data_IF_772646955265
#
_entry.id   IF_772646955265
#
_cell.length_a   1.000
_cell.length_b   1.000
_cell.length_c   1.000
_cell.angle_alpha   90.00
_cell.angle_beta   90.00
_cell.angle_gamma   90.00
#
_symmetry.space_group_name_H-M   'P 1'
#
loop_
_entity.id
_entity.type
_entity.pdbx_description
1 polymer ?
#
# COMPACT_ATOMS: atom_id res chain seq x y z
N UNK A 1 12.66 5.74 -19.31
CA UNK A 1 12.11 5.64 -20.89
C UNK A 1 12.05 7.42 -20.56
N UNK A 2 12.74 8.03 -21.95
CA UNK A 2 12.53 9.25 -22.94
C UNK A 2 11.11 9.57 -22.75
N UNK A 3 10.50 10.19 -22.38
CA UNK A 3 9.27 11.18 -23.05
C UNK A 3 9.23 12.77 -22.95
N UNK A 4 8.97 13.36 -24.52
CA UNK A 4 9.37 14.59 -24.22
C UNK A 4 10.63 15.82 -23.87
N UNK A 5 11.95 14.32 -24.32
CA UNK A 5 13.38 15.24 -23.85
C UNK A 5 13.72 14.84 -22.24
N UNK A 6 12.43 14.65 -21.23
CA UNK A 6 12.78 14.38 -20.21
C UNK A 6 12.89 12.99 -20.10
N UNK A 7 13.99 12.10 -19.24
CA UNK A 7 14.43 10.82 -18.44
C UNK A 7 13.26 10.63 -17.21
N UNK A 8 12.74 9.67 -17.59
CA UNK A 8 11.78 9.05 -16.84
C UNK A 8 12.22 7.83 -16.52
N UNK A 9 11.59 7.42 -14.90
CA UNK A 9 11.94 6.23 -14.16
C UNK A 9 10.49 5.96 -13.57
N UNK A 10 11.04 4.42 -12.52
CA UNK A 10 9.64 3.70 -12.19
C UNK A 10 9.01 4.42 -11.17
N UNK A 11 7.97 4.72 -11.20
CA UNK A 11 7.37 6.63 -10.50
C UNK A 11 7.41 5.62 -8.82
N UNK A 12 7.74 4.18 -8.36
CA UNK A 12 7.70 3.57 -7.50
C UNK A 12 9.01 4.15 -6.55
N UNK A 13 10.19 4.88 -6.90
CA UNK A 13 11.29 4.85 -6.59
C UNK A 13 10.46 6.51 -6.05
N UNK A 14 9.72 6.70 -6.53
CA UNK A 14 9.29 8.34 -5.75
C UNK A 14 7.65 8.06 -5.01
N UNK A 15 6.95 7.31 -5.12
CA UNK A 15 6.43 6.84 -4.05
C UNK A 15 5.02 5.79 -4.70
N UNK A 16 5.16 4.78 -4.01
CA UNK A 16 3.77 3.12 -5.13
C UNK A 16 3.32 2.92 -3.89
N UNK A 17 2.09 2.89 -3.52
CA UNK A 17 1.14 4.17 -4.15
C UNK A 17 1.37 5.46 -3.08
N UNK A 18 1.64 6.43 -3.48
CA UNK A 18 1.31 8.11 -2.75
C UNK A 18 -0.33 8.37 -2.23
N UNK A 19 -0.79 8.83 -1.11
CA UNK A 19 -2.15 9.04 -0.98
C UNK A 19 -2.34 10.69 -1.25
N UNK A 20 -1.01 11.44 -1.06
CA UNK A 20 -2.12 12.86 -1.39
C UNK A 20 -2.52 12.65 -2.83
N UNK A 21 -2.33 12.45 -3.82
CA UNK A 21 -3.44 12.82 -5.04
C UNK A 21 -4.78 12.60 -4.90
N UNK A 22 -4.49 11.59 -3.90
CA UNK A 22 -6.36 10.87 -3.89
C UNK A 22 -6.78 11.87 -2.31
N UNK A 23 -6.08 12.34 -1.54
CA UNK A 23 -6.59 13.70 -0.65
C UNK A 23 -7.04 14.69 -1.10
N UNK A 24 -6.38 15.19 -2.17
CA UNK A 24 -6.46 16.55 -2.55
C UNK A 24 -7.38 16.84 -3.91
N UNK A 25 -7.41 15.45 -4.60
CA UNK A 25 -8.29 15.07 -5.62
C UNK A 25 -9.28 14.45 -5.44
N UNK A 26 -9.19 13.55 -4.61
CA UNK A 26 -10.74 12.56 -4.25
C UNK A 26 -11.85 13.43 -3.88
N UNK A 27 -12.80 13.09 -4.12
CA UNK A 27 -13.86 13.62 -3.07
C UNK A 27 -14.63 12.29 -2.36
N UNK A 28 -14.09 10.88 -2.29
CA UNK A 28 -14.33 10.13 -1.23
C UNK A 28 -13.04 9.81 -0.50
N UNK A 29 -13.70 9.64 0.70
CA UNK A 29 -12.89 9.73 2.17
C UNK A 29 -12.28 8.24 2.24
N UNK A 30 -12.99 7.20 1.62
CA UNK A 30 -12.65 6.07 1.28
C UNK A 30 -11.54 5.65 0.59
N UNK A 31 -10.24 5.37 1.23
CA UNK A 31 -9.26 4.80 0.43
C UNK A 31 -9.08 3.30 0.91
N UNK A 32 -8.83 2.10 -0.02
CA UNK A 32 -8.66 1.12 -0.44
C UNK A 32 -7.07 0.79 -0.87
N UNK A 33 -6.17 0.64 -0.31
CA UNK A 33 -5.02 -0.12 -0.41
C UNK A 33 -4.62 -1.90 -0.81
N UNK A 34 -4.40 -1.63 -2.21
CA UNK A 34 -4.10 -3.28 -2.57
C UNK A 34 -2.72 -3.00 -3.09
N UNK A 35 -2.18 -3.88 -1.64
CA UNK A 35 -1.17 -4.06 -1.21
C UNK A 35 0.03 -5.14 -1.65
N UNK A 36 0.12 -5.29 -3.04
CA UNK A 36 0.76 -6.50 -3.61
C UNK A 36 1.90 -6.48 -2.96
N UNK A 37 2.61 -6.04 -2.33
CA UNK A 37 4.26 -6.19 -1.91
C UNK A 37 4.16 -6.33 -0.09
N UNK A 38 4.89 -7.37 0.09
CA UNK A 38 5.16 -7.61 1.32
C UNK A 38 5.71 -6.35 2.29
N UNK A 39 5.39 -6.00 3.43
CA UNK A 39 6.34 -4.85 4.40
C UNK A 39 7.11 -5.32 4.88
N UNK A 40 6.62 -6.74 5.98
CA UNK A 40 8.08 -7.22 6.52
C UNK A 40 8.10 -8.75 5.59
N UNK A 41 9.38 -9.25 5.68
CA UNK A 41 9.89 -10.39 5.58
C UNK A 41 10.80 -11.61 6.20
N UNK A 42 10.22 -12.22 6.64
CA UNK A 42 10.68 -13.11 7.68
C UNK A 42 11.91 -14.06 6.79
N UNK A 43 13.21 -13.87 7.91
CA UNK A 43 14.20 -13.81 7.89
C UNK A 43 15.26 -13.11 6.97
N UNK A 44 16.06 -13.12 6.76
CA UNK A 44 17.72 -12.27 6.53
C UNK A 44 17.86 -12.63 5.20
N UNK A 45 17.92 -11.61 4.32
CA UNK A 45 18.62 -11.90 2.77
C UNK A 45 19.83 -12.05 3.02
N UNK A 46 20.46 -13.47 2.24
CA UNK A 46 21.81 -13.15 2.28
C UNK A 46 22.49 -12.97 1.27
N UNK A 47 21.69 -13.34 -0.07
CA UNK A 47 22.44 -12.95 -1.88
C UNK A 47 22.14 -12.30 -2.05
N UNK A 48 23.01 -11.23 -2.96
CA UNK A 48 23.18 -10.06 -3.42
C UNK A 48 21.82 -9.24 -3.83
N UNK A 49 21.00 -10.87 -5.08
CA UNK A 49 19.62 -10.34 -5.64
C UNK A 49 18.51 -10.45 -4.21
N UNK A 50 18.71 -11.04 -3.27
CA UNK A 50 17.57 -10.88 -2.08
C UNK A 50 18.06 -9.62 -1.48
N UNK A 51 19.30 -9.00 -0.99
CA UNK A 51 19.63 -7.61 -0.68
C UNK A 51 18.86 -6.48 -1.46
N UNK A 52 18.98 -6.57 -2.76
CA UNK A 52 18.66 -5.41 -4.04
C UNK A 52 16.89 -6.07 -3.92
N UNK A 53 16.41 -6.60 -3.66
CA UNK A 53 15.00 -7.28 -3.42
C UNK A 53 14.33 -6.32 -2.51
N UNK A 54 14.95 -6.32 -1.41
CA UNK A 54 14.43 -6.03 -0.08
C UNK A 54 14.57 -4.51 -0.03
N UNK A 55 15.45 -3.92 -0.73
CA UNK A 55 15.96 -2.53 -0.53
C UNK A 55 14.63 -1.93 -1.45
N UNK A 56 14.20 -2.52 -2.87
CA UNK A 56 13.55 -2.10 -3.57
C UNK A 56 12.00 -2.09 -2.84
N UNK A 57 11.89 -3.63 -2.04
CA UNK A 57 10.61 -3.55 -0.64
C UNK A 57 10.81 -2.27 -0.10
N UNK A 58 11.47 -2.00 0.32
CA UNK A 58 11.82 -0.85 1.60
C UNK A 58 11.60 0.38 1.14
N UNK A 59 12.46 0.75 -0.29
CA UNK A 59 11.71 2.11 -0.86
C UNK A 59 10.43 2.32 -1.44
N UNK A 60 10.40 1.32 -1.78
CA UNK A 60 8.81 1.47 -2.23
C UNK A 60 7.55 1.63 -1.54
N UNK A 61 7.55 0.52 -0.59
CA UNK A 61 7.09 0.90 0.97
C UNK A 61 7.15 2.05 1.83
N UNK A 62 8.26 2.57 1.98
CA UNK A 62 8.78 3.64 2.75
C UNK A 62 8.05 4.94 2.73
N UNK A 63 7.62 5.68 1.91
CA UNK A 63 6.66 6.52 1.02
C UNK A 63 5.55 6.65 2.06
N UNK A 64 4.91 5.37 1.34
CA UNK A 64 3.47 4.75 1.84
C UNK A 64 2.87 4.94 3.66
N UNK A 65 4.01 4.26 4.15
CA UNK A 65 4.32 4.31 6.13
C UNK A 65 4.41 5.24 6.10
N UNK A 66 5.15 6.26 5.87
CA UNK A 66 5.22 7.86 5.98
C UNK A 66 3.99 8.64 6.02
N UNK A 67 3.32 8.53 5.27
CA UNK A 67 1.50 9.31 4.59
C UNK A 67 0.64 8.35 5.77
N UNK A 68 0.82 7.16 5.81
CA UNK A 68 0.08 6.56 6.87
C UNK A 68 0.14 6.55 8.30
N UNK A 69 1.92 7.18 8.98
CA UNK A 69 1.85 7.31 10.24
C UNK A 69 1.25 9.03 10.23
N UNK A 70 1.33 9.53 8.99
CA UNK A 70 1.26 10.94 9.05
C UNK A 70 -0.19 11.39 9.65
N UNK A 71 -0.87 10.33 8.67
CA UNK A 71 -2.91 9.92 8.82
C UNK A 71 -2.94 9.51 10.22
N UNK A 72 -2.52 8.79 10.92
CA UNK A 72 -2.20 7.97 12.35
C UNK A 72 -2.49 9.52 13.01
N UNK A 73 -1.39 10.19 12.81
CA UNK A 73 -1.28 11.32 13.55
C UNK A 73 -1.59 12.32 13.71
N UNK A 74 -2.14 13.15 12.54
CA UNK A 74 -3.24 13.84 12.41
C UNK A 74 -4.55 13.71 12.78
N UNK A 75 -5.23 12.37 12.86
CA UNK A 75 -6.08 12.04 13.83
C UNK A 75 -6.69 12.28 14.99
N UNK A 76 -4.97 11.81 15.85
CA UNK A 76 -5.32 12.44 16.86
C UNK A 76 -5.69 13.91 17.39
N UNK A 77 -5.64 14.89 16.49
CA UNK A 77 -5.32 16.41 16.35
C UNK A 77 -6.80 16.80 17.04
N UNK A 78 -7.29 17.35 17.80
CA UNK A 78 -8.76 17.70 18.47
C UNK A 78 -9.43 18.54 17.56
N UNK A 79 -8.84 19.59 17.01
CA UNK A 79 -9.07 20.31 16.14
C UNK A 79 -7.95 20.57 14.72
N UNK A 80 -8.12 20.15 13.71
CA UNK A 80 -7.23 20.65 12.41
C UNK A 80 -8.08 21.21 11.48
N UNK A 81 -9.09 22.22 11.86
CA UNK A 81 -9.45 23.48 11.01
C UNK A 81 -9.89 22.87 9.89
N UNK A 82 -10.10 23.81 8.87
CA UNK A 82 -10.41 23.74 7.63
C UNK A 82 -8.95 23.65 6.32
N UNK A 83 -8.00 22.93 6.98
CA UNK A 83 -6.77 22.57 5.94
C UNK A 83 -6.72 21.39 5.68
N UNK A 84 -5.87 21.09 4.63
CA UNK A 84 -4.40 19.99 3.99
C UNK A 84 -5.13 18.53 5.29
N UNK A 85 -4.72 19.16 6.43
CA UNK A 85 -4.41 18.38 7.72
C UNK A 85 -5.77 17.93 7.78
N UNK A 86 -6.98 18.64 8.14
CA UNK A 86 -8.01 17.73 8.59
C UNK A 86 -8.49 16.79 7.07
N UNK A 87 -8.05 17.40 6.14
CA UNK A 87 -8.40 16.36 5.33
C UNK A 87 -8.03 14.81 5.09
N UNK A 88 -6.39 15.41 5.57
CA UNK A 88 -5.84 13.61 5.84
C UNK A 88 -6.18 12.83 7.22
N UNK A 89 -6.85 14.01 7.67
CA UNK A 89 -7.25 13.25 9.42
C UNK A 89 -8.71 12.58 9.28
N UNK A 90 -9.14 13.06 8.24
CA UNK A 90 -10.63 12.40 7.81
C UNK A 90 -10.86 11.41 6.99
N UNK A 91 -9.18 10.67 6.65
CA UNK A 91 -9.19 9.84 5.45
C UNK A 91 -9.74 8.60 6.29
N UNK A 92 -10.58 7.60 5.29
CA UNK A 92 -10.37 6.02 6.34
C UNK A 92 -10.23 5.47 5.29
N UNK A 93 -9.02 4.49 5.92
CA UNK A 93 -7.89 3.75 5.23
C UNK A 93 -8.73 1.96 5.39
N UNK A 94 -8.58 1.77 4.08
CA UNK A 94 -8.77 -0.11 4.31
C UNK A 94 -7.83 -0.54 2.84
N UNK A 95 -7.49 -2.09 3.48
CA UNK A 95 -6.13 -2.57 2.99
C UNK A 95 -6.35 -4.38 2.27
N UNK A 96 -6.37 -4.42 1.42
CA UNK A 96 -6.23 -5.73 0.44
C UNK A 96 -4.89 -6.45 0.72
N UNK A 97 -4.62 -7.53 1.39
CA UNK A 97 -3.38 -7.94 0.78
C UNK A 97 -3.45 -9.86 1.11
N UNK A 98 -2.79 -9.79 0.49
CA UNK A 98 -2.46 -11.46 0.39
C UNK A 98 -1.58 -12.18 1.10
N UNK A 99 -1.72 -12.94 2.21
CA UNK A 99 -0.37 -13.81 2.85
C UNK A 99 0.13 -14.87 1.37
N UNK A 100 -0.49 -14.91 0.88
CA UNK A 100 -0.50 -16.66 -0.03
C UNK A 100 0.52 -15.68 -1.26
N UNK A 101 0.05 -14.34 -1.35
CA UNK A 101 0.93 -13.69 -2.91
C UNK A 101 1.75 -13.17 -2.24
N UNK A 102 2.47 -13.12 -0.87
CA UNK A 102 3.32 -12.42 -0.40
C UNK A 102 4.37 -13.65 -0.01
N UNK A 103 3.71 -14.81 0.04
CA UNK A 103 5.14 -16.16 -0.11
C UNK A 103 5.41 -16.31 -1.54
N UNK A 104 5.30 -15.71 -2.67
CA UNK A 104 5.43 -15.59 -3.50
C UNK A 104 6.84 -15.42 -3.96
N UNK A 105 8.13 -15.73 -4.23
CA UNK A 105 9.17 -15.85 -4.17
C UNK A 105 9.89 -15.20 -5.55
N UNK A 106 11.14 -14.34 -5.70
CA UNK A 106 11.46 -13.57 -6.21
C UNK A 106 11.83 -13.76 -7.92
N UNK A 107 11.61 -15.11 -7.86
CA UNK A 107 11.69 -16.00 -9.09
C UNK A 107 10.92 -16.05 -9.87
N UNK A 108 9.52 -16.39 -9.41
CA UNK A 108 8.08 -16.39 -9.66
C UNK A 108 7.67 -15.06 -10.91
N UNK A 109 8.45 -13.73 -10.11
CA UNK A 109 8.55 -12.55 -11.20
C UNK A 109 9.05 -12.89 -12.48
N UNK A 110 9.71 -13.63 -12.95
CA UNK A 110 9.97 -14.22 -14.26
C UNK A 110 8.93 -15.28 -14.83
N UNK A 111 8.11 -15.38 -14.38
CA UNK A 111 7.18 -16.84 -14.72
C UNK A 111 6.22 -15.87 -15.54
N UNK A 112 6.35 -16.08 -17.03
CA UNK A 112 5.19 -15.26 -17.98
C UNK A 112 4.47 -15.70 -18.63
N UNK A 113 3.80 -17.29 -17.67
CA UNK A 113 2.87 -18.29 -18.18
C UNK A 113 1.61 -17.71 -18.06
N UNK A 114 0.71 -18.10 -18.74
CA UNK A 114 -1.14 -17.67 -19.08
C UNK A 114 -1.01 -18.20 -17.29
N UNK A 115 -0.89 -19.59 -17.15
CA UNK A 115 -1.27 -19.75 -16.04
C UNK A 115 -1.44 -19.56 -14.95
N UNK A 116 -0.39 -18.92 -15.00
CA UNK A 116 0.35 -17.98 -13.69
C UNK A 116 -0.32 -17.04 -13.35
N UNK A 117 -0.65 -16.01 -14.66
CA UNK A 117 -1.32 -14.98 -14.88
C UNK A 117 -2.79 -15.24 -14.08
N UNK A 118 -3.44 -16.12 -14.76
CA UNK A 118 -4.71 -16.74 -14.29
C UNK A 118 -4.93 -17.35 -12.65
N UNK A 119 -3.57 -18.13 -12.10
CA UNK A 119 -3.57 -17.55 -11.00
C UNK A 119 -3.14 -16.65 -9.94
N UNK A 120 -2.87 -15.82 -10.40
CA UNK A 120 -2.47 -14.76 -9.74
C UNK A 120 -3.42 -13.75 -9.59
N UNK A 121 -4.29 -13.44 -10.51
CA UNK A 121 -5.66 -13.07 -10.59
C UNK A 121 -6.82 -13.87 -9.70
N UNK A 122 -6.91 -15.09 -9.89
CA UNK A 122 -7.69 -15.72 -8.97
C UNK A 122 -7.35 -15.90 -7.44
N UNK A 123 -6.20 -15.11 -7.25
CA UNK A 123 -5.68 -14.92 -5.48
C UNK A 123 -6.05 -13.66 -5.15
N UNK A 124 -5.93 -12.80 -6.20
CA UNK A 124 -6.51 -11.18 -6.25
C UNK A 124 -7.80 -10.84 -6.01
N UNK A 125 -8.67 -11.73 -6.73
CA UNK A 125 -10.03 -12.16 -6.27
C UNK A 125 -10.79 -12.55 -4.73
N UNK A 126 -9.93 -13.60 -4.53
CA UNK A 126 -10.18 -14.20 -3.68
C UNK A 126 -10.36 -13.27 -1.95
N UNK A 127 -9.01 -12.85 -2.07
CA UNK A 127 -8.30 -11.37 -1.28
C UNK A 127 -9.45 -10.57 -1.34
N UNK A 128 -9.91 -10.24 -2.66
CA UNK A 128 -11.22 -8.77 -2.42
C UNK A 128 -12.11 -9.20 -1.84
N UNK A 129 -12.75 -10.80 -2.50
CA UNK A 129 -14.14 -11.39 -1.90
C UNK A 129 -13.77 -11.24 -0.28
N UNK A 130 -12.85 -11.75 0.38
CA UNK A 130 -12.61 -11.50 1.85
C UNK A 130 -12.53 -10.45 2.69
N UNK A 131 -12.40 -9.51 2.06
CA UNK A 131 -12.33 -8.20 2.33
C UNK A 131 -13.74 -7.61 2.27
N UNK A 132 -14.13 -7.89 1.31
CA UNK A 132 -15.39 -7.17 1.31
C UNK A 132 -16.73 -7.89 2.18
N UNK A 133 -16.95 -9.27 2.59
CA UNK A 133 -17.09 -10.03 3.14
C UNK A 133 -16.90 -9.48 4.69
N UNK A 134 -15.94 -8.95 4.84
CA UNK A 134 -15.52 -8.74 6.17
C UNK A 134 -15.86 -7.03 6.63
N UNK A 135 -15.49 -6.88 5.67
CA UNK A 135 -15.35 -5.16 6.00
C UNK A 135 -16.33 -3.95 4.86
N UNK A 136 -17.06 -4.83 3.88
CA UNK A 136 -18.17 -3.63 3.10
C UNK A 136 -18.82 -2.64 4.24
N UNK A 137 -19.59 -3.39 5.02
CA UNK A 137 -20.13 -2.76 6.25
C UNK A 137 -19.31 -1.38 6.60
N UNK A 138 -18.15 -1.32 6.77
CA UNK A 138 -17.05 -0.35 7.36
C UNK A 138 -16.95 0.75 6.45
N UNK A 139 -17.12 0.60 5.26
CA UNK A 139 -16.82 1.40 3.76
C UNK A 139 -18.04 2.61 3.94
N UNK A 140 -17.47 3.96 3.85
CA UNK A 140 -18.35 5.41 3.84
C UNK A 140 -18.37 5.36 5.88
N UNK A 141 -17.97 4.46 6.12
CA UNK A 141 -18.06 4.60 8.19
C UNK A 141 -16.77 5.11 8.39
N UNK A 142 -16.03 4.10 9.03
CA UNK A 142 -14.63 3.79 9.74
C UNK A 142 -13.71 2.99 9.18
N UNK A 143 -12.00 3.36 9.01
CA UNK A 143 -11.44 2.42 8.25
C UNK A 143 -11.61 1.35 9.38
N UNK A 144 -10.83 -0.04 8.12
CA UNK A 144 -10.77 -1.33 8.71
C UNK A 144 -9.44 -1.28 8.85
N UNK A 145 -8.28 -0.44 8.16
CA UNK A 145 -6.52 -0.65 8.43
C UNK A 145 -6.71 -0.17 10.02
N UNK A 146 -5.84 -0.80 11.17
CA UNK A 146 -5.40 -0.30 11.96
C UNK A 146 -4.40 1.03 11.68
N UNK A 147 -4.78 2.03 11.98
CA UNK A 147 -3.43 3.33 11.61
C UNK A 147 -2.75 3.24 13.20
N UNK A 148 -3.76 3.39 14.31
CA UNK A 148 -2.97 3.47 15.07
C UNK A 148 -1.80 2.44 16.01
N UNK A 149 -2.03 1.48 15.44
CA UNK A 149 -0.50 0.51 15.22
C UNK A 149 0.70 1.08 14.65
N UNK A 150 0.62 1.70 14.26
CA UNK A 150 1.55 2.52 12.97
C UNK A 150 2.32 3.76 13.74
N UNK A 151 1.89 3.91 15.24
CA UNK A 151 2.55 5.17 16.43
C UNK A 151 3.07 4.32 17.12
N UNK A 152 2.58 3.19 17.51
CA UNK A 152 3.40 2.18 18.80
C UNK A 152 4.90 2.25 18.41
N UNK A 153 5.60 2.74 17.58
CA UNK A 153 7.34 2.64 17.46
C UNK A 153 7.64 1.19 17.21
N UNK A 154 8.81 0.78 16.76
CA UNK A 154 9.49 -0.49 16.47
C UNK A 154 9.52 -1.29 18.00
#
# INVERSE_FOLDING_TARGET
>A
VEIDGEAYWDGGYSGNPTITPLVRECRSRDTIIVQINPIERIGTPRSARDILNRLNEVSFNGVLLKELRMIALLRQVADAGNCEGAQWARMRIHRIASATMAELSSSSKLLAEWGFFCKLRDLGRAAAETFLIENAAALGERSTYDLDALLAGP
#
